data_IF_424003755278
#
_entry.id   IF_424003755278
#
_cell.length_a   1.000
_cell.length_b   1.000
_cell.length_c   1.000
_cell.angle_alpha   90.00
_cell.angle_beta   90.00
_cell.angle_gamma   90.00
#
_symmetry.space_group_name_H-M   'P 1'
#
loop_
_entity.id
_entity.type
_entity.pdbx_description
1 polymer ?
#
# COMPACT_ATOMS: atom_id res chain seq x y z
N UNK A 1 -9.55 -7.48 -28.51
CA UNK A 1 -9.13 -6.67 -27.70
C UNK A 1 -8.79 -7.78 -26.52
N UNK A 2 -7.60 -8.56 -25.64
CA UNK A 2 -7.46 -8.69 -24.65
C UNK A 2 -7.87 -8.14 -23.46
N UNK A 3 -9.02 -8.06 -22.76
CA UNK A 3 -9.18 -7.53 -21.50
C UNK A 3 -8.35 -8.07 -20.72
N UNK A 4 -7.34 -9.19 -20.49
CA UNK A 4 -6.12 -9.39 -19.36
C UNK A 4 -4.92 -8.40 -19.46
N UNK A 5 -4.88 -7.66 -18.28
CA UNK A 5 -3.95 -7.48 -17.80
C UNK A 5 -2.45 -8.34 -17.31
N UNK A 6 -2.12 -8.35 -17.69
CA UNK A 6 -1.11 -9.31 -16.69
C UNK A 6 -0.55 -8.92 -14.92
N UNK A 7 -0.60 -7.56 -14.66
CA UNK A 7 -0.62 -7.33 -13.13
C UNK A 7 -1.99 -7.38 -13.02
N UNK A 8 -3.18 -7.40 -12.81
CA UNK A 8 -4.41 -7.77 -12.75
C UNK A 8 -4.10 -9.38 -12.41
N UNK A 9 -3.68 -10.21 -13.31
CA UNK A 9 -3.88 -11.84 -13.44
C UNK A 9 -2.89 -12.22 -12.02
N UNK A 10 -1.63 -11.23 -11.91
CA UNK A 10 -0.43 -11.68 -10.60
C UNK A 10 -1.45 -11.54 -9.18
N UNK A 11 -1.91 -10.23 -9.35
CA UNK A 11 -2.42 -9.64 -8.38
C UNK A 11 -3.93 -10.77 -7.54
N UNK A 12 -4.79 -11.06 -8.77
CA UNK A 12 -5.75 -11.70 -8.64
C UNK A 12 -4.92 -13.33 -7.55
N UNK A 13 -3.82 -13.65 -8.51
CA UNK A 13 -3.04 -14.90 -7.79
C UNK A 13 -2.91 -14.89 -6.42
N UNK A 14 -1.96 -13.81 -5.96
CA UNK A 14 -1.60 -13.81 -4.55
C UNK A 14 -3.07 -13.20 -3.40
N UNK A 15 -3.56 -12.46 -4.31
CA UNK A 15 -4.77 -12.29 -3.38
C UNK A 15 -5.47 -13.58 -3.09
N UNK A 16 -5.88 -14.59 -3.97
CA UNK A 16 -6.29 -16.53 -3.83
C UNK A 16 -4.70 -16.97 -2.61
N UNK A 17 -3.69 -16.64 -2.94
CA UNK A 17 -3.12 -17.32 -1.90
C UNK A 17 -3.07 -16.74 -0.38
N UNK A 18 -3.33 -14.99 -0.10
CA UNK A 18 -3.47 -14.44 0.46
C UNK A 18 -4.92 -14.91 1.82
N UNK A 19 -5.77 -15.30 0.41
CA UNK A 19 -7.38 -15.54 1.05
C UNK A 19 -6.94 -16.56 1.74
N UNK A 20 -6.17 -18.03 1.03
CA UNK A 20 -6.07 -19.32 1.97
C UNK A 20 -5.46 -19.25 2.87
N UNK A 21 -4.48 -18.36 2.88
CA UNK A 21 -3.92 -18.10 4.45
C UNK A 21 -5.10 -17.43 5.76
N UNK A 22 -5.07 -16.46 4.65
CA UNK A 22 -6.01 -15.65 6.26
C UNK A 22 -7.06 -16.42 6.81
N UNK A 23 -7.75 -17.67 5.82
CA UNK A 23 -8.76 -18.44 6.43
C UNK A 23 -8.37 -19.43 8.20
N UNK A 24 -6.94 -19.27 8.08
CA UNK A 24 -6.56 -20.13 9.23
C UNK A 24 -5.63 -19.06 10.20
N UNK A 25 -5.26 -18.04 9.95
CA UNK A 25 -4.43 -17.43 10.16
C UNK A 25 -4.12 -15.76 9.74
N UNK A 26 -4.01 -14.48 10.68
CA UNK A 26 -3.37 -13.59 10.27
C UNK A 26 -2.36 -13.71 9.07
N UNK A 27 -2.25 -12.27 7.70
CA UNK A 27 -1.02 -12.61 7.12
C UNK A 27 -0.62 -11.67 7.68
N UNK A 28 0.94 -12.48 7.97
CA UNK A 28 1.89 -11.69 8.34
C UNK A 28 2.92 -11.37 7.50
N UNK A 29 3.96 -10.50 7.82
CA UNK A 29 5.52 -10.70 7.16
C UNK A 29 6.34 -11.65 6.61
N UNK A 30 5.96 -13.12 7.24
CA UNK A 30 7.02 -13.87 6.74
C UNK A 30 6.40 -14.81 5.78
N UNK A 31 4.65 -14.73 4.98
CA UNK A 31 4.60 -15.24 3.70
C UNK A 31 5.47 -14.50 3.09
N UNK A 32 5.98 -15.59 2.29
CA UNK A 32 6.53 -14.93 0.71
C UNK A 32 5.85 -14.81 -0.48
N UNK A 33 4.64 -14.60 -0.25
CA UNK A 33 3.60 -14.07 -1.04
C UNK A 33 3.57 -12.45 -0.83
N UNK A 34 3.93 -12.15 0.43
CA UNK A 34 3.39 -11.05 0.87
C UNK A 34 4.05 -9.72 0.12
N UNK A 35 5.77 -9.98 -0.12
CA UNK A 35 6.08 -9.33 -0.59
C UNK A 35 6.27 -8.84 -2.50
N UNK A 36 5.95 -9.81 -2.96
CA UNK A 36 5.35 -9.91 -4.42
C UNK A 36 4.18 -9.31 -4.18
N UNK A 37 2.99 -9.36 -3.88
CA UNK A 37 1.51 -8.77 -3.50
C UNK A 37 1.85 -7.05 -3.24
N UNK A 38 2.81 -7.06 -2.70
CA UNK A 38 3.19 -5.27 -2.80
C UNK A 38 3.87 -4.74 -3.70
N UNK A 39 4.39 -5.24 -4.06
CA UNK A 39 5.53 -5.02 -5.07
C UNK A 39 4.52 -5.17 -6.85
N UNK A 40 3.63 -5.83 -6.94
CA UNK A 40 1.85 -5.47 -7.66
C UNK A 40 1.68 -4.24 -7.81
N UNK A 41 1.16 -4.04 -6.13
CA UNK A 41 0.14 -3.32 -5.99
C UNK A 41 0.85 -2.01 -6.16
N UNK A 42 2.52 -1.92 -5.86
CA UNK A 42 2.63 -0.29 -6.15
C UNK A 42 2.97 -0.25 -7.70
N UNK A 43 3.52 -1.22 -8.44
CA UNK A 43 3.43 -1.65 -10.55
C UNK A 43 2.18 -0.93 -10.66
N UNK A 44 1.08 -1.50 -10.36
CA UNK A 44 -0.49 -1.42 -10.72
C UNK A 44 -0.37 0.48 -10.77
N UNK A 45 0.17 0.77 -9.30
CA UNK A 45 -0.21 2.31 -8.94
C UNK A 45 0.98 3.79 -9.82
N UNK A 46 1.75 2.51 -10.05
CA UNK A 46 2.53 3.41 -10.86
C UNK A 46 2.65 3.52 -12.65
N UNK A 47 2.02 2.46 -12.99
CA UNK A 47 1.66 1.74 -14.19
C UNK A 47 1.00 3.31 -14.83
N UNK A 48 1.80 3.93 -16.19
CA UNK A 48 0.85 5.22 -16.54
C UNK A 48 0.57 6.45 -15.91
N UNK A 49 0.85 6.89 -14.55
CA UNK A 49 1.05 7.59 -13.69
C UNK A 49 2.00 8.46 -14.17
N UNK A 50 1.09 9.85 -14.14
CA UNK A 50 1.80 11.48 -14.93
C UNK A 50 2.99 11.99 -13.88
N UNK A 51 4.45 11.48 -13.94
CA UNK A 51 4.92 11.78 -12.93
C UNK A 51 5.85 13.36 -13.09
N UNK A 52 5.21 13.85 -14.23
CA UNK A 52 5.66 15.09 -14.26
C UNK A 52 4.57 16.33 -14.57
N UNK A 53 4.56 17.01 -12.78
CA UNK A 53 4.01 17.84 -13.08
C UNK A 53 4.64 19.24 -13.20
N UNK A 54 3.60 20.59 -14.19
CA UNK A 54 4.44 21.80 -13.78
C UNK A 54 3.88 22.63 -12.47
N UNK A 55 4.73 23.35 -11.93
CA UNK A 55 4.41 24.12 -10.52
C UNK A 55 4.84 25.18 -10.63
N UNK A 56 4.50 26.09 -9.99
CA UNK A 56 5.14 27.59 -10.07
C UNK A 56 6.33 28.03 -9.77
N UNK A 57 7.20 26.68 -9.19
CA UNK A 57 8.73 26.48 -8.95
C UNK A 57 9.37 25.78 -10.10
N UNK A 58 9.03 24.89 -11.10
CA UNK A 58 9.05 24.20 -12.04
C UNK A 58 8.80 23.02 -12.49
N UNK A 59 9.46 21.88 -12.66
CA UNK A 59 9.00 20.60 -13.15
C UNK A 59 9.01 19.75 -11.73
N UNK A 60 7.90 19.41 -11.31
CA UNK A 60 7.80 18.80 -9.99
C UNK A 60 7.94 16.68 -10.38
N UNK A 61 8.93 16.61 -10.08
CA UNK A 61 8.41 14.91 -10.04
C UNK A 61 7.79 14.30 -8.68
N UNK A 62 6.08 13.70 -9.46
CA UNK A 62 5.27 12.95 -8.23
C UNK A 62 5.34 11.41 -8.49
N UNK A 63 4.97 11.28 -7.60
CA UNK A 63 4.80 9.39 -7.23
C UNK A 63 3.37 9.02 -7.30
N UNK A 64 3.03 7.97 -6.59
CA UNK A 64 1.30 7.49 -6.41
C UNK A 64 0.91 8.08 -5.08
N UNK A 65 1.88 8.31 -4.61
CA UNK A 65 1.77 8.63 -3.05
C UNK A 65 0.93 10.35 -2.86
N UNK A 66 1.37 11.12 -4.07
CA UNK A 66 0.99 12.60 -4.08
C UNK A 66 -0.86 12.85 -4.30
N UNK A 67 -1.80 10.93 -5.20
CA UNK A 67 -2.41 11.36 -5.04
C UNK A 67 -3.41 10.55 -4.16
N UNK A 68 -3.15 9.81 -3.66
CA UNK A 68 -3.37 9.06 -2.22
C UNK A 68 -3.80 10.36 -1.37
N UNK A 69 -2.64 10.87 -1.14
CA UNK A 69 -2.62 11.74 -0.34
C UNK A 69 -3.56 13.23 -0.06
N UNK A 70 -4.07 13.50 -1.64
CA UNK A 70 -4.92 14.60 -1.79
C UNK A 70 -6.30 14.12 -1.90
N UNK A 71 -6.58 12.63 -2.08
CA UNK A 71 -7.50 12.18 -1.94
C UNK A 71 -8.60 12.27 -0.72
N UNK A 72 -8.22 12.64 0.65
CA UNK A 72 -8.96 12.55 2.07
C UNK A 72 -9.60 14.34 1.23
N UNK A 73 -9.45 15.09 0.78
CA UNK A 73 -9.39 16.51 0.91
C UNK A 73 -10.19 16.25 -0.70
N UNK A 74 -10.63 15.41 -1.16
CA UNK A 74 -11.15 15.28 -2.57
C UNK A 74 -12.62 14.88 -2.22
N UNK A 75 -12.94 14.21 -1.38
CA UNK A 75 -13.88 13.36 -0.78
C UNK A 75 -14.11 13.69 0.73
N UNK A 76 -15.25 14.64 1.05
CA UNK A 76 -15.66 14.84 2.52
C UNK A 76 -16.27 13.97 3.09
N UNK A 77 -16.99 12.66 2.55
CA UNK A 77 -17.56 11.84 3.34
C UNK A 77 -16.27 10.00 3.59
N UNK A 78 -15.20 10.16 3.36
CA UNK A 78 -14.15 9.46 3.56
C UNK A 78 -14.36 8.77 4.86
N UNK A 79 -13.97 7.78 5.16
CA UNK A 79 -13.96 7.00 6.45
C UNK A 79 -12.96 7.59 7.12
N UNK A 80 -13.49 7.74 8.51
CA UNK A 80 -12.01 8.32 9.43
C UNK A 80 -10.92 7.51 9.70
N UNK A 81 -11.06 5.99 9.75
CA UNK A 81 -9.91 5.50 9.56
C UNK A 81 -9.13 5.56 8.65
N UNK A 82 -9.59 5.76 7.10
CA UNK A 82 -8.70 5.97 6.33
C UNK A 82 -7.88 7.16 6.30
N UNK A 83 -8.95 8.46 6.74
CA UNK A 83 -7.94 9.79 7.29
C UNK A 83 -6.90 9.79 7.74
N UNK A 84 -7.10 8.96 8.61
CA UNK A 84 -6.13 8.55 10.45
C UNK A 84 -4.88 7.96 9.55
N UNK A 85 -4.80 7.16 8.90
CA UNK A 85 -3.43 6.41 8.02
C UNK A 85 -3.11 7.11 7.16
N UNK A 86 -3.82 8.27 6.38
CA UNK A 86 -3.18 8.98 5.44
C UNK A 86 -2.02 9.90 6.07
N UNK A 87 -3.04 10.77 7.26
CA UNK A 87 -2.26 11.80 8.18
C UNK A 87 -1.26 10.79 8.92
N UNK A 88 -1.20 9.88 9.31
CA UNK A 88 -0.41 8.81 10.11
C UNK A 88 1.10 8.98 9.57
N UNK A 89 0.71 8.48 7.70
CA UNK A 89 2.01 8.40 6.97
C UNK A 89 2.45 9.20 6.43
N UNK A 90 1.67 10.74 6.57
CA UNK A 90 2.47 11.66 5.96
C UNK A 90 2.73 12.44 7.43
N UNK A 91 3.18 12.22 8.28
CA UNK A 91 3.65 12.95 8.97
C UNK A 91 4.27 12.01 9.87
N UNK A 92 4.90 10.38 9.55
CA UNK A 92 5.94 9.77 9.19
C UNK A 92 7.08 9.98 9.46
N UNK A 93 8.02 10.28 9.83
CA UNK A 93 9.37 11.08 9.74
C UNK A 93 10.59 10.10 9.39
N UNK A 94 10.39 8.27 9.67
CA UNK A 94 11.24 7.50 9.57
C UNK A 94 11.32 6.89 7.62
N UNK A 95 10.16 7.66 6.88
CA UNK A 95 9.96 7.82 5.83
C UNK A 95 10.54 9.13 4.60
N UNK A 96 11.12 9.16 3.93
CA UNK A 96 11.74 10.39 3.23
C UNK A 96 11.24 10.85 2.13
N UNK A 97 10.94 9.91 1.06
CA UNK A 97 10.70 9.59 0.04
C UNK A 97 8.94 9.77 -0.33
N UNK A 98 8.29 10.42 -1.51
CA UNK A 98 7.07 10.19 -1.98
C UNK A 98 6.83 8.40 -2.36
N UNK A 99 8.05 7.90 -2.38
CA UNK A 99 8.30 6.24 -2.97
C UNK A 99 7.69 5.36 -1.25
N UNK A 100 8.52 6.02 -0.37
CA UNK A 100 8.60 4.97 0.75
C UNK A 100 6.94 5.18 1.59
N UNK A 101 6.47 6.64 1.73
CA UNK A 101 5.19 6.88 1.75
C UNK A 101 4.09 5.99 1.17
N UNK A 102 4.59 5.83 0.28
CA UNK A 102 2.99 5.01 -0.93
C UNK A 102 3.45 3.71 -0.57
N UNK A 103 4.41 3.15 0.09
CA UNK A 103 4.96 1.96 0.55
C UNK A 103 4.13 1.43 1.94
N UNK A 104 4.80 2.75 2.86
CA UNK A 104 4.10 2.60 3.76
C UNK A 104 3.02 2.57 4.13
N UNK A 105 2.13 3.19 2.83
CA UNK A 105 0.95 3.30 2.65
C UNK A 105 0.18 1.96 2.20
N UNK A 106 0.49 1.19 1.65
CA UNK A 106 0.09 -0.03 1.14
C UNK A 106 0.14 -0.64 2.44
N UNK A 107 0.84 -0.97 3.31
CA UNK A 107 1.27 -1.74 4.29
C UNK A 107 0.18 -1.50 5.24
N UNK A 108 -0.33 -0.07 5.55
CA UNK A 108 -1.00 0.62 6.48
C UNK A 108 -2.52 0.15 5.86
N UNK A 109 -2.67 0.12 4.82
CA UNK A 109 -4.07 -0.13 4.45
C UNK A 109 -4.38 -1.36 3.53
N UNK A 110 -3.29 -2.37 3.90
CA UNK A 110 -3.84 -3.56 3.88
C UNK A 110 -4.62 -4.08 4.87
N UNK A 111 -3.11 -4.10 6.75
CA UNK A 111 -3.11 -4.06 7.79
C UNK A 111 -5.07 -3.52 8.46
N UNK A 112 -5.55 -2.22 8.05
CA UNK A 112 -6.80 -1.71 7.78
C UNK A 112 -7.74 -2.09 6.62
N UNK A 113 -7.46 -2.75 6.01
CA UNK A 113 -8.40 -3.29 5.00
C UNK A 113 -8.79 -2.16 4.16
N UNK A 114 -8.42 -1.19 3.82
CA UNK A 114 -8.82 0.55 3.28
C UNK A 114 -8.10 0.28 2.09
N UNK A 115 -7.29 0.06 1.21
CA UNK A 115 -6.85 -0.27 0.06
C UNK A 115 -7.60 0.34 -1.08
N UNK A 116 -9.01 -0.08 -0.93
CA UNK A 116 -10.08 0.43 -2.39
C UNK A 116 -10.20 1.54 -2.00
N UNK A 117 -10.42 2.28 -1.23
CA UNK A 117 -10.80 3.58 -0.86
C UNK A 117 -10.16 4.12 -1.62
N UNK A 118 -8.85 5.09 -1.57
CA UNK A 118 -8.08 5.61 -2.48
C UNK A 118 -8.61 5.27 -3.79
N UNK A 119 -8.73 4.02 -4.50
CA UNK A 119 -9.06 3.67 -6.00
C UNK A 119 -10.12 3.80 -6.37
N UNK A 120 -11.23 3.40 -5.28
CA UNK A 120 -12.47 3.90 -5.50
C UNK A 120 -12.80 5.45 -5.71
N UNK A 121 -12.50 6.63 -4.75
CA UNK A 121 -12.12 7.63 -4.75
C UNK A 121 -12.01 8.13 -6.16
N UNK A 122 -11.16 7.62 -7.18
CA UNK A 122 -10.28 8.19 -8.15
C UNK A 122 -11.28 7.72 -9.07
N UNK A 123 -11.56 6.77 -9.71
CA UNK A 123 -12.30 5.55 -10.32
C UNK A 123 -13.83 5.99 -10.39
N UNK A 124 -14.61 6.01 -9.46
CA UNK A 124 -16.00 6.24 -9.29
C UNK A 124 -16.06 7.95 -9.66
N UNK A 125 -15.31 8.66 -8.88
CA UNK A 125 -15.46 9.96 -9.17
C UNK A 125 -14.67 10.83 -9.99
N UNK A 126 -14.60 9.88 -11.27
CA UNK A 126 -13.96 10.57 -12.49
C UNK A 126 -13.07 11.75 -12.38
N UNK A 127 -11.90 11.44 -10.76
CA UNK A 127 -11.20 12.52 -10.28
C UNK A 127 -9.69 12.19 -11.28
N UNK A 128 -9.46 11.39 -12.65
CA UNK A 128 -8.22 10.84 -12.65
C UNK A 128 -7.72 11.94 -13.67
N UNK A 129 -8.54 13.05 -14.06
CA UNK A 129 -8.02 13.34 -15.06
C UNK A 129 -6.81 13.97 -15.21
N UNK A 130 -5.95 13.79 -15.99
CA UNK A 130 -4.47 14.48 -15.78
C UNK A 130 -3.45 13.81 -14.54
N UNK A 131 -4.04 12.56 -13.76
CA UNK A 131 -3.28 11.63 -13.33
C UNK A 131 -2.83 10.00 -13.85
N UNK A 132 -3.82 9.89 -14.45
CA UNK A 132 -3.23 8.77 -15.35
C UNK A 132 -3.50 8.85 -16.71
N UNK A 133 -3.05 7.99 -17.80
CA UNK A 133 -2.86 7.61 -18.71
C UNK A 133 -4.73 6.56 -18.99
N UNK A 134 -5.01 7.10 -19.92
CA UNK A 134 -6.59 6.17 -20.21
C UNK A 134 -6.19 5.06 -20.27
N UNK A 135 -5.06 4.22 -21.03
CA UNK A 135 -4.55 2.87 -20.98
C UNK A 135 -4.00 2.12 -20.38
N UNK A 136 -3.80 3.04 -19.06
CA UNK A 136 -3.37 2.56 -17.49
C UNK A 136 -4.24 1.81 -16.81
N UNK A 137 -4.11 0.49 -15.81
CA UNK A 137 -5.19 0.24 -15.31
C UNK A 137 -6.22 0.59 -14.61
N UNK A 138 -5.73 2.14 -13.99
CA UNK A 138 -6.36 2.92 -12.63
C UNK A 138 -7.08 4.03 -13.91
N UNK A 139 -6.50 4.11 -14.88
CA UNK A 139 -7.31 5.65 -15.82
C UNK A 139 -8.55 4.80 -16.66
N UNK A 140 -8.29 3.10 -17.55
CA UNK A 140 -9.51 2.62 -17.77
C UNK A 140 -10.17 2.12 -17.09
N UNK A 141 -11.68 2.55 -17.78
CA UNK A 141 -12.64 2.13 -16.97
C UNK A 141 -13.55 1.10 -16.81
N UNK A 142 -12.56 -0.12 -17.59
CA UNK A 142 -13.29 -1.33 -17.59
C UNK A 142 -11.76 -2.25 -16.63
N UNK A 143 -10.87 -1.57 -16.99
CA UNK A 143 -9.57 -2.17 -15.85
C UNK A 143 -9.47 -1.47 -14.36
N UNK A 144 -9.94 -0.32 -14.23
CA UNK A 144 -10.02 0.32 -13.29
C UNK A 144 -11.17 -0.47 -12.47
N UNK A 145 -12.38 -0.61 -12.59
CA UNK A 145 -13.52 -1.52 -12.03
C UNK A 145 -12.97 -2.64 -11.41
N UNK A 146 -11.93 -3.68 -12.71
CA UNK A 146 -11.64 -5.00 -12.07
C UNK A 146 -11.10 -5.06 -11.10
N UNK A 147 -9.61 -3.68 -11.44
CA UNK A 147 -8.75 -3.98 -10.60
C UNK A 147 -9.70 -3.36 -8.63
N UNK A 148 -10.71 -2.18 -8.93
CA UNK A 148 -11.49 -2.36 -7.75
C UNK A 148 -12.13 -3.32 -6.94
N UNK A 149 -12.82 -4.18 -8.02
CA UNK A 149 -13.08 -5.62 -7.28
C UNK A 149 -12.13 -6.57 -6.77
N UNK A 150 -11.28 -6.81 -7.00
CA UNK A 150 -9.86 -6.93 -6.86
C UNK A 150 -9.08 -6.54 -5.08
N UNK A 151 -9.29 -5.25 -5.09
CA UNK A 151 -9.26 -4.43 -3.57
C UNK A 151 -10.52 -4.57 -2.74
N UNK A 152 -11.20 -4.96 -3.29
CA UNK A 152 -12.70 -5.31 -2.54
C UNK A 152 -12.30 -6.72 -1.74
N UNK A 153 -12.00 -7.72 -2.83
CA UNK A 153 -11.57 -8.90 -1.91
C UNK A 153 -10.38 -8.90 -1.34
N UNK A 154 -9.67 -8.16 -1.50
CA UNK A 154 -8.00 -8.08 -0.09
C UNK A 154 -8.96 -7.63 1.05
N UNK A 155 -9.88 -6.45 0.77
CA UNK A 155 -10.27 -5.80 2.44
C UNK A 155 -11.10 -6.93 2.94
N UNK A 156 -11.56 -8.28 2.55
CA UNK A 156 -11.43 -9.21 3.62
C UNK A 156 -10.68 -9.83 4.58
N UNK A 157 -9.80 -9.99 3.61
CA UNK A 157 -8.42 -10.67 4.26
C UNK A 157 -7.82 -10.00 5.51
N UNK A 158 -6.98 -10.39 6.45
CA UNK A 158 -6.76 -10.45 7.79
C UNK A 158 -5.16 -9.99 7.68
N UNK A 159 -4.96 -8.86 7.85
CA UNK A 159 -2.95 -8.87 7.78
C UNK A 159 -2.73 -8.10 9.36
N UNK A 160 -2.07 -8.83 9.64
CA UNK A 160 -0.88 -8.69 10.79
C UNK A 160 0.56 -8.11 10.62
N UNK A 161 0.42 -6.82 9.63
CA UNK A 161 1.98 -6.28 9.33
C UNK A 161 2.95 -5.45 10.37
N UNK A 162 3.78 -5.29 10.84
CA UNK A 162 4.75 -4.63 11.43
C UNK A 162 5.07 -3.34 10.47
N UNK A 163 4.62 -1.83 11.33
CA UNK A 163 4.90 -0.86 10.54
C UNK A 163 5.52 -0.05 11.27
N UNK A 164 6.50 -0.28 11.63
CA UNK A 164 7.01 0.58 12.73
C UNK A 164 8.60 0.58 12.42
N UNK A 165 9.48 -0.53 11.58
CA UNK A 165 10.75 -0.29 10.92
C UNK A 165 10.07 0.81 9.82
N UNK A 166 9.61 1.12 9.33
CA UNK A 166 9.39 1.82 7.75
C UNK A 166 10.44 2.75 7.13
N UNK A 167 11.81 2.92 7.85
CA UNK A 167 12.82 3.80 7.16
C UNK A 167 13.30 2.92 6.02
N UNK A 168 13.29 1.74 5.78
CA UNK A 168 13.80 0.88 4.62
C UNK A 168 13.31 0.97 3.53
N UNK A 169 11.60 1.36 3.35
CA UNK A 169 10.22 1.39 2.55
C UNK A 169 11.32 2.61 1.32
N UNK A 170 12.21 3.52 1.32
CA UNK A 170 12.42 4.18 0.79
C UNK A 170 13.04 3.82 -0.07
N UNK A 171 13.58 2.69 -0.16
CA UNK A 171 14.72 2.05 -0.73
C UNK A 171 14.12 0.99 -1.18
N UNK A 172 13.57 -0.40 -0.41
CA UNK A 172 13.25 -1.50 -0.82
C UNK A 172 11.67 -1.81 0.26
N UNK A 173 11.34 -2.94 -0.41
CA UNK A 173 10.42 -3.54 0.29
C UNK A 173 10.50 -4.83 1.75
N UNK A 174 11.68 -5.18 1.13
CA UNK A 174 12.75 -6.03 2.03
C UNK A 174 12.74 -5.56 3.69
N UNK A 175 11.92 -5.65 4.67
CA UNK A 175 12.07 -5.26 6.01
C UNK A 175 13.00 -6.57 6.72
N UNK A 176 13.41 -6.27 7.66
CA UNK A 176 14.35 -6.91 8.39
C UNK A 176 13.57 -7.81 9.30
N UNK A 177 13.44 -8.92 9.69
CA UNK A 177 12.90 -9.62 10.23
C UNK A 177 13.30 -9.27 11.85
N UNK A 178 12.04 -8.56 12.35
CA UNK A 178 12.77 -8.50 13.84
C UNK A 178 12.26 -10.17 15.14
N UNK A 179 13.38 -9.88 16.13
CA UNK A 179 13.35 -11.11 16.86
C UNK A 179 13.12 -10.46 18.03
N UNK A 180 12.05 -10.37 19.35
CA UNK A 180 12.19 -10.32 20.61
C UNK A 180 12.99 -11.22 21.09
N UNK A 181 13.93 -11.12 21.76
CA UNK A 181 14.57 -11.29 22.98
C UNK A 181 14.72 -11.27 24.21
N UNK A 182 13.69 -11.98 25.22
CA UNK A 182 13.42 -12.16 26.04
C UNK A 182 14.63 -12.81 27.11
N UNK A 183 15.29 -11.67 27.81
CA UNK A 183 16.50 -11.11 28.62
C UNK A 183 15.70 -12.35 30.13
N UNK A 184 16.33 -13.84 30.20
CA UNK A 184 15.83 -14.31 31.58
C UNK A 184 16.97 -14.19 32.52
N UNK A 185 16.51 -13.50 33.58
CA UNK A 185 17.99 -13.36 34.85
C UNK A 185 18.67 -14.58 34.78
N UNK A 186 19.66 -15.00 34.49
CA UNK A 186 20.80 -15.42 34.41
C UNK A 186 22.05 -15.12 35.48
N UNK A 187 22.25 -15.99 36.50
CA UNK A 187 23.37 -15.28 37.49
C UNK A 187 24.79 -15.83 36.31
N UNK A 188 25.04 -16.74 35.27
CA UNK A 188 26.09 -17.19 34.78
C UNK A 188 26.40 -15.23 33.77
N UNK A 189 25.49 -15.07 33.49
CA UNK A 189 25.75 -13.22 32.88
C UNK A 189 25.54 -12.38 33.76
N UNK A 190 25.68 -12.76 34.55
CA UNK A 190 25.59 -11.49 35.14
C UNK A 190 24.87 -10.37 35.86
N UNK A 191 23.39 -10.64 35.29
CA UNK A 191 21.74 -10.06 35.32
C UNK A 191 21.45 -10.11 36.45
N UNK A 192 21.57 -9.16 37.21
CA UNK A 192 20.68 -8.98 38.59
C UNK A 192 19.36 -8.15 38.83
N UNK A 193 18.55 -8.63 38.68
CA UNK A 193 16.93 -7.86 39.12
C UNK A 193 17.47 -7.42 40.36
N UNK A 194 17.31 -6.16 40.30
CA UNK A 194 17.17 -5.65 42.08
C UNK A 194 16.35 -5.49 42.54
#
# INVERSE_FOLDING_TARGET
MSISDPLIKELKGYILEATKTGLSEPVMDTQTFLLPLCEVLETIFRKGLNHTVHSAFGLTRRDYWSWVEKTTQMCAGLDNSYKHIVEAVANNTSVSTPQGRGRLFIRHALKNKCLHVPVETIVRMKCNSGIYEEDSIIGNEILGEIFLSLLYQCSHISFDLQLENASFLDETWQLPIYQEHELVPCMDLGVYLG
#
